data_IF_779661498474
#
_entry.id   IF_779661498474
#
_cell.length_a   1.000
_cell.length_b   1.000
_cell.length_c   1.000
_cell.angle_alpha   90.00
_cell.angle_beta   90.00
_cell.angle_gamma   90.00
#
_symmetry.space_group_name_H-M   'P 1'
#
loop_
_entity.id
_entity.type
_entity.pdbx_description
1 polymer ?
#
# COMPACT_ATOMS: atom_id res chain seq x y z
N UNK A 1 9.66 -0.12 -12.44
CA UNK A 1 8.55 0.74 -11.68
C UNK A 1 8.55 2.30 -11.49
N UNK A 2 7.15 2.38 -11.81
CA UNK A 2 7.50 4.20 -12.08
C UNK A 2 7.58 4.94 -10.24
N UNK A 3 7.79 5.91 -10.24
CA UNK A 3 8.10 6.31 -8.85
C UNK A 3 6.83 6.85 -8.50
N UNK A 4 5.98 7.25 -9.78
CA UNK A 4 4.43 7.80 -9.75
C UNK A 4 3.26 7.01 -9.21
N UNK A 5 3.70 5.59 -9.83
CA UNK A 5 2.75 4.69 -8.93
C UNK A 5 3.03 4.30 -7.56
N UNK A 6 3.93 4.39 -6.91
CA UNK A 6 4.15 4.25 -5.46
C UNK A 6 3.97 5.68 -4.71
N UNK A 7 4.40 6.36 -5.16
CA UNK A 7 3.77 8.25 -4.92
C UNK A 7 1.77 8.08 -5.02
N UNK A 8 2.01 7.87 -5.71
CA UNK A 8 0.20 7.59 -5.91
C UNK A 8 -0.45 6.52 -4.78
N UNK A 9 -0.20 5.71 -5.03
CA UNK A 9 -0.46 4.36 -3.52
C UNK A 9 -0.19 4.82 -2.55
N UNK A 10 1.04 5.09 -2.20
CA UNK A 10 1.01 6.20 -0.87
C UNK A 10 0.50 7.30 -0.39
N UNK A 11 0.10 7.99 -1.35
CA UNK A 11 -0.86 9.47 -0.91
C UNK A 11 -2.29 8.94 -0.68
N UNK A 12 -2.85 7.87 -1.68
CA UNK A 12 -4.40 7.40 -1.51
C UNK A 12 -4.31 6.52 -0.44
N UNK A 13 -3.54 6.09 0.32
CA UNK A 13 -3.75 4.76 1.20
C UNK A 13 -3.58 5.76 2.49
N UNK A 14 -2.99 6.91 2.48
CA UNK A 14 -3.03 7.66 3.26
C UNK A 14 -4.08 8.20 3.30
N UNK A 15 -4.88 8.80 2.41
CA UNK A 15 -6.15 9.70 2.47
C UNK A 15 -7.11 8.83 2.64
N UNK A 16 -7.26 7.38 2.75
CA UNK A 16 -7.89 6.46 3.09
C UNK A 16 -8.05 5.91 4.32
N UNK A 17 -7.14 6.21 5.34
CA UNK A 17 -6.85 6.03 6.93
C UNK A 17 -6.14 4.50 7.05
N UNK A 18 -5.55 4.08 5.91
CA UNK A 18 -5.00 3.00 5.90
C UNK A 18 -3.77 2.01 6.35
N UNK A 19 -2.80 3.18 7.14
CA UNK A 19 -2.21 2.70 7.74
C UNK A 19 -1.97 2.75 9.21
N UNK A 20 -3.18 2.91 9.81
CA UNK A 20 -3.71 3.18 11.28
C UNK A 20 -3.74 2.04 11.82
N UNK A 21 -4.14 0.97 10.97
CA UNK A 21 -4.57 -0.83 11.12
C UNK A 21 -6.06 -1.32 11.48
N UNK A 22 -6.66 -0.39 11.04
CA UNK A 22 -8.49 -0.16 10.89
C UNK A 22 -8.56 -1.66 9.82
N UNK A 23 -9.31 -2.15 10.50
CA UNK A 23 -9.56 -3.55 10.20
C UNK A 23 -11.16 -3.33 9.13
N UNK A 24 -10.96 -4.06 8.34
CA UNK A 24 -12.60 -3.83 7.12
C UNK A 24 -13.01 -4.81 6.92
N UNK A 25 -14.02 -5.00 6.77
CA UNK A 25 -15.23 -6.30 5.73
C UNK A 25 -14.38 -6.35 4.60
N UNK A 26 -14.62 -7.78 4.29
CA UNK A 26 -14.02 -8.28 2.72
C UNK A 26 -15.23 -7.22 1.85
N UNK A 27 -16.26 -6.79 1.80
CA UNK A 27 -16.81 -6.40 1.19
C UNK A 27 -16.34 -4.21 1.08
N UNK A 28 -15.86 -3.95 1.86
CA UNK A 28 -15.30 -2.77 2.37
C UNK A 28 -13.68 -2.88 1.37
N UNK A 29 -13.11 -3.81 1.58
CA UNK A 29 -11.81 -4.10 0.43
C UNK A 29 -11.86 -4.00 -0.67
N UNK A 30 -12.80 -5.12 -1.30
CA UNK A 30 -13.47 -5.14 -2.64
C UNK A 30 -13.71 -3.99 -3.19
N UNK A 31 -14.56 -2.48 -2.44
CA UNK A 31 -15.03 -1.37 -2.67
C UNK A 31 -13.54 -0.26 -2.81
N UNK A 32 -12.98 -0.72 -2.31
CA UNK A 32 -11.99 0.33 -1.72
C UNK A 32 -10.57 -0.29 -3.30
N UNK A 33 -10.19 -1.53 -3.40
CA UNK A 33 -9.48 -1.78 -4.43
C UNK A 33 -10.46 -1.70 -5.72
N UNK A 34 -11.52 -1.14 -6.06
CA UNK A 34 -12.21 -1.03 -7.07
C UNK A 34 -11.86 0.38 -7.28
N UNK A 35 -12.27 1.34 -5.95
CA UNK A 35 -11.69 3.44 -6.57
C UNK A 35 -10.51 3.12 -6.92
N UNK A 36 -9.18 2.38 -6.19
CA UNK A 36 -7.73 2.54 -6.19
C UNK A 36 -7.53 2.29 -7.90
N UNK A 37 -8.22 1.33 -8.35
CA UNK A 37 -8.09 1.10 -9.41
C UNK A 37 -8.52 2.31 -10.38
N UNK A 38 -9.58 2.32 -10.38
CA UNK A 38 -10.56 3.49 -10.75
C UNK A 38 -9.49 5.30 -10.90
N UNK A 39 -9.00 5.34 -9.77
CA UNK A 39 -8.48 6.56 -9.55
C UNK A 39 -7.04 6.40 -10.21
N UNK A 40 -6.74 4.79 -10.05
CA UNK A 40 -5.11 4.98 -10.92
C UNK A 40 -5.44 5.00 -12.16
N UNK A 41 -6.15 4.17 -12.56
CA UNK A 41 -6.50 4.50 -14.10
C UNK A 41 -6.75 6.14 -14.70
N UNK A 42 -7.35 6.90 -14.17
CA UNK A 42 -7.97 8.38 -14.65
C UNK A 42 -6.44 9.04 -14.26
N UNK A 43 -5.42 8.53 -13.70
CA UNK A 43 -3.87 8.96 -13.72
C UNK A 43 -3.05 8.86 -14.84
N UNK A 44 -3.75 7.67 -15.25
CA UNK A 44 -2.76 6.84 -16.38
C UNK A 44 -1.76 6.13 -15.73
N UNK A 45 -2.40 5.30 -14.50
CA UNK A 45 -1.56 4.33 -14.16
C UNK A 45 -2.26 2.91 -14.14
N UNK A 46 -1.10 2.14 -14.85
CA UNK A 46 -2.19 0.67 -14.92
C UNK A 46 -1.56 -0.37 -13.74
N UNK A 47 -2.76 -1.15 -13.32
CA UNK A 47 -3.41 -1.95 -12.72
C UNK A 47 -1.75 -2.75 -12.25
N UNK A 48 -0.82 -3.09 -13.01
CA UNK A 48 0.09 -3.70 -13.04
C UNK A 48 1.73 -3.09 -12.46
N UNK A 49 1.47 -1.47 -12.67
CA UNK A 49 2.05 -0.55 -11.91
C UNK A 49 1.41 -0.53 -10.62
N UNK A 50 0.14 -0.55 -10.28
CA UNK A 50 -0.44 -0.53 -8.74
C UNK A 50 -0.33 -2.11 -7.75
N UNK A 51 -0.28 -2.76 -8.36
CA UNK A 51 0.46 -4.33 -8.11
C UNK A 51 1.65 -4.58 -7.89
N UNK A 52 2.33 -4.02 -8.66
CA UNK A 52 4.22 -3.85 -8.01
C UNK A 52 4.50 -3.04 -7.41
N UNK A 53 3.87 -1.66 -7.15
CA UNK A 53 3.85 -0.95 -6.02
C UNK A 53 3.58 -1.03 -4.59
N UNK A 54 2.40 -2.11 -5.02
CA UNK A 54 1.66 -2.85 -3.45
C UNK A 54 2.86 -3.95 -2.69
N UNK A 55 2.98 -4.79 -3.57
CA UNK A 55 4.42 -5.74 -3.56
C UNK A 55 5.20 -5.44 -2.50
N UNK A 56 5.80 -3.89 -3.54
CA UNK A 56 7.38 -3.20 -3.02
C UNK A 56 7.16 -2.65 -1.69
N UNK A 57 6.01 -2.53 -1.71
CA UNK A 57 5.26 -1.20 -0.37
C UNK A 57 5.39 -2.54 1.00
N UNK A 58 4.89 -3.19 0.75
CA UNK A 58 4.53 -4.86 1.71
C UNK A 58 6.56 -5.14 1.76
N UNK A 59 6.93 -5.41 0.82
CA UNK A 59 8.27 -6.17 1.62
C UNK A 59 9.19 -4.62 1.87
N UNK A 60 8.80 -3.95 1.85
CA UNK A 60 9.50 -2.76 2.76
C UNK A 60 8.85 -2.56 4.07
N UNK A 61 7.43 -2.47 4.41
CA UNK A 61 7.08 -2.23 5.90
C UNK A 61 7.21 -4.15 6.51
N UNK A 62 7.40 -5.05 5.83
CA UNK A 62 7.88 -6.20 6.45
C UNK A 62 9.24 -6.51 6.96
N UNK A 63 10.44 -5.83 6.23
CA UNK A 63 11.91 -5.42 6.61
C UNK A 63 12.01 -4.29 7.49
N UNK A 64 11.10 -3.56 7.54
CA UNK A 64 11.01 -2.08 9.25
C UNK A 64 10.43 -2.66 10.30
N UNK A 65 9.12 -3.61 10.00
CA UNK A 65 9.01 -4.79 11.54
C UNK A 65 10.22 -6.26 11.92
N UNK A 66 11.25 -6.53 10.65
CA UNK A 66 11.87 -7.04 10.85
C UNK A 66 13.23 -6.23 11.78
N UNK A 67 12.92 -5.22 11.08
CA UNK A 67 14.66 -4.80 12.19
C UNK A 67 14.18 -4.07 13.10
N UNK A 68 12.71 -3.56 13.60
CA UNK A 68 12.41 -3.06 14.59
C UNK A 68 12.07 -4.24 15.84
N UNK A 69 11.75 -5.33 15.65
CA UNK A 69 11.86 -6.40 16.32
C UNK A 69 12.99 -7.04 16.53
N UNK A 70 14.11 -6.76 15.69
CA UNK A 70 15.72 -7.16 15.91
C UNK A 70 16.61 -6.46 16.71
N UNK A 71 16.09 -4.95 16.62
CA UNK A 71 16.59 -4.29 17.93
C UNK A 71 15.67 -4.12 19.03
N UNK A 72 14.71 -4.81 19.02
CA UNK A 72 13.84 -4.77 20.43
C UNK A 72 14.75 -6.34 20.85
N UNK A 73 15.62 -7.37 20.62
CA UNK A 73 16.19 -8.41 21.06
C UNK A 73 17.55 -8.79 21.11
N UNK A 74 17.91 -7.43 20.70
CA UNK A 74 19.92 -7.25 20.83
C UNK A 74 20.12 -7.05 22.36
N UNK A 75 20.45 -7.91 23.03
CA UNK A 75 21.31 -7.69 24.92
C UNK A 75 22.25 -6.96 24.48
#
# INVERSE_FOLDING_TARGET
MSERAARFLHLWMEAQGLFDGVCFSQAAINELARHLLSEAEAEGISEAEITQAFWRLRATLRRRHQAVTHEALAP
#
